data_IF_132272863772
#
_entry.id   IF_132272863772
#
_cell.length_a   1.000
_cell.length_b   1.000
_cell.length_c   1.000
_cell.angle_alpha   90.00
_cell.angle_beta   90.00
_cell.angle_gamma   90.00
#
_symmetry.space_group_name_H-M   'P 1'
#
loop_
_entity.id
_entity.type
_entity.pdbx_description
1 polymer ?
#
# COMPACT_ATOMS: atom_id res chain seq x y z
N UNK A 1 -8.74 4.91 -24.52
CA UNK A 1 -7.75 4.46 -24.29
C UNK A 1 -7.95 3.45 -23.30
N UNK A 2 -7.15 2.25 -23.60
CA UNK A 2 -7.60 1.12 -22.70
C UNK A 2 -6.77 1.45 -21.33
N UNK A 3 -7.18 0.76 -20.06
CA UNK A 3 -6.46 0.99 -19.08
C UNK A 3 -6.49 2.19 -17.84
N UNK A 4 -7.14 3.05 -18.38
CA UNK A 4 -6.85 4.40 -17.52
C UNK A 4 -8.45 4.44 -16.27
N UNK A 5 -8.44 4.86 -15.53
CA UNK A 5 -9.73 5.08 -14.77
C UNK A 5 -9.45 5.64 -13.89
N UNK A 6 -10.55 6.58 -13.58
CA UNK A 6 -11.14 7.36 -12.24
C UNK A 6 -12.01 6.49 -11.55
N UNK A 7 -11.09 6.81 -9.89
CA UNK A 7 -11.79 6.03 -9.15
C UNK A 7 -12.21 6.88 -7.81
N UNK A 8 -12.93 7.00 -7.23
CA UNK A 8 -13.83 7.42 -6.52
C UNK A 8 -13.65 6.93 -4.86
N UNK A 9 -12.73 6.81 -3.94
CA UNK A 9 -13.16 6.24 -2.57
C UNK A 9 -13.65 7.24 -1.44
N UNK A 10 -13.66 6.59 -0.03
CA UNK A 10 -13.91 7.40 1.18
C UNK A 10 -12.94 6.50 2.28
N UNK A 11 -11.76 7.45 2.56
CA UNK A 11 -10.57 6.92 3.45
C UNK A 11 -11.32 6.74 4.61
N UNK A 12 -10.89 4.87 5.45
CA UNK A 12 -11.33 4.80 6.69
C UNK A 12 -10.99 5.60 7.63
N UNK A 13 -11.42 5.78 8.70
CA UNK A 13 -11.17 6.66 9.65
C UNK A 13 -10.33 6.15 10.67
N UNK A 14 -10.15 6.68 11.77
CA UNK A 14 -8.61 6.52 13.02
C UNK A 14 -7.87 6.54 12.94
N UNK A 15 -7.47 7.11 11.39
CA UNK A 15 -5.67 7.81 11.53
C UNK A 15 -5.72 9.11 12.36
N UNK A 16 -4.47 9.17 12.62
CA UNK A 16 -3.91 10.72 13.03
C UNK A 16 -4.54 11.71 12.18
N UNK A 17 -5.29 13.23 12.38
CA UNK A 17 -5.50 14.03 11.40
C UNK A 17 -4.14 14.69 10.24
N UNK A 18 -2.98 14.21 11.00
CA UNK A 18 -1.64 14.55 10.12
C UNK A 18 -1.07 13.96 9.07
N UNK A 19 -2.03 12.05 9.14
CA UNK A 19 -2.27 11.74 7.99
C UNK A 19 -3.03 12.09 6.74
N UNK A 20 -4.22 12.41 7.00
CA UNK A 20 -5.37 12.73 6.08
C UNK A 20 -4.80 13.86 5.99
N UNK A 21 -3.90 15.03 6.20
CA UNK A 21 -3.39 15.95 5.55
C UNK A 21 -2.52 15.37 4.49
N UNK A 22 -1.51 15.11 4.38
CA UNK A 22 -1.00 14.35 3.19
C UNK A 22 -1.83 14.00 1.98
N UNK A 23 -3.16 14.17 1.80
CA UNK A 23 -3.42 13.39 0.55
C UNK A 23 -4.04 14.64 0.00
N UNK A 24 -3.63 15.16 -0.73
CA UNK A 24 -3.51 16.59 -1.74
C UNK A 24 -4.14 16.40 -3.13
N UNK A 25 -4.68 17.50 -3.68
CA UNK A 25 -4.55 16.97 -5.20
C UNK A 25 -3.68 17.65 -5.76
N UNK A 26 -3.30 16.95 -7.05
CA UNK A 26 -2.13 16.76 -7.71
C UNK A 26 -1.43 16.41 -7.20
N UNK A 27 -0.97 15.20 -6.03
CA UNK A 27 -0.24 14.12 -5.34
C UNK A 27 -0.19 12.80 -6.37
N UNK A 28 1.13 13.08 -6.45
CA UNK A 28 1.27 11.08 -7.07
C UNK A 28 0.89 10.71 -5.98
N UNK A 29 0.22 9.07 -6.64
CA UNK A 29 0.00 8.26 -5.29
C UNK A 29 0.12 6.36 -5.97
N UNK A 30 0.20 5.44 -5.07
CA UNK A 30 0.40 4.51 -5.46
C UNK A 30 -0.88 3.52 -5.29
N UNK A 31 -1.75 2.77 -5.69
CA UNK A 31 -2.65 2.29 -5.62
C UNK A 31 -2.81 0.54 -5.65
N UNK A 32 -2.95 0.10 -4.84
CA UNK A 32 -3.22 -1.68 -4.50
C UNK A 32 -4.45 -2.11 -3.95
N UNK A 33 -4.84 -3.22 -4.84
CA UNK A 33 -5.81 -4.02 -3.86
C UNK A 33 -5.59 -4.22 -2.28
N UNK A 34 -6.52 -4.11 -0.80
CA UNK A 34 -6.22 -4.99 -0.11
C UNK A 34 -6.58 -6.11 0.13
N UNK A 35 -5.26 -7.14 -0.44
CA UNK A 35 -5.73 -8.72 -0.49
C UNK A 35 -4.35 -9.60 0.70
N UNK A 36 -4.92 -10.44 1.17
CA UNK A 36 -3.64 -10.92 1.43
C UNK A 36 -2.54 -11.63 0.69
N UNK A 37 -3.46 -11.68 -0.19
CA UNK A 37 -2.62 -12.41 -1.75
C UNK A 37 -1.76 -11.61 -2.57
N UNK A 38 -1.59 -10.14 -2.59
CA UNK A 38 -0.79 -9.46 -3.69
C UNK A 38 0.59 -9.44 -2.45
N UNK A 39 1.00 -9.94 -1.55
CA UNK A 39 2.46 -10.08 -1.60
C UNK A 39 2.90 -10.95 -2.23
N UNK A 40 3.73 -10.15 -3.18
CA UNK A 40 4.94 -11.27 -4.11
C UNK A 40 5.72 -12.36 -2.62
N UNK A 41 5.94 -13.56 -3.16
CA UNK A 41 6.04 -14.51 -2.09
C UNK A 41 7.61 -14.56 -2.35
N UNK A 42 8.25 -13.42 -2.91
CA UNK A 42 9.71 -13.12 -2.18
C UNK A 42 10.16 -11.80 -1.47
N UNK A 43 10.21 -12.32 -0.34
CA UNK A 43 10.70 -10.79 0.51
C UNK A 43 11.08 -9.63 0.02
N UNK A 44 12.11 -9.73 -0.60
CA UNK A 44 12.71 -8.50 -1.65
C UNK A 44 11.88 -7.31 -1.93
N UNK A 45 10.50 -8.01 -2.20
CA UNK A 45 9.00 -7.00 -3.05
C UNK A 45 8.27 -6.56 -1.81
N UNK A 46 8.03 -5.32 -1.63
CA UNK A 46 7.25 -4.67 -0.81
C UNK A 46 5.82 -4.65 -1.46
N UNK A 47 4.37 -3.80 -1.30
CA UNK A 47 3.54 -3.80 -1.34
C UNK A 47 3.49 -2.68 -2.79
N UNK A 48 4.22 -2.17 -2.96
CA UNK A 48 4.29 -1.01 -3.81
C UNK A 48 4.86 -1.68 -4.97
N UNK A 49 5.86 -3.26 -5.29
CA UNK A 49 5.98 -3.80 -6.16
C UNK A 49 4.80 -3.68 -7.32
N UNK A 50 3.64 -4.46 -6.98
CA UNK A 50 2.41 -4.82 -7.74
C UNK A 50 1.49 -3.14 -8.01
N UNK A 51 1.78 -2.25 -7.16
CA UNK A 51 0.90 -1.44 -6.82
C UNK A 51 0.56 -0.68 -8.17
N UNK A 52 -0.61 0.00 -9.32
CA UNK A 52 -0.89 0.56 -10.29
C UNK A 52 -0.41 2.26 -9.85
N UNK A 53 -0.07 3.20 -10.46
CA UNK A 53 0.38 4.12 -10.50
C UNK A 53 -0.68 5.53 -10.69
N UNK A 54 -0.78 6.61 -10.48
CA UNK A 54 -1.17 7.45 -10.49
C UNK A 54 -1.37 8.87 -9.82
N UNK A 55 -2.64 9.51 -9.66
CA UNK A 55 -2.27 10.95 -9.53
C UNK A 55 -4.01 11.30 -8.86
N UNK A 56 -4.03 12.34 -7.12
CA UNK A 56 -5.00 12.36 -6.65
C UNK A 56 -5.43 13.58 -7.49
N UNK A 57 -6.47 13.84 -8.04
CA UNK A 57 -7.21 14.47 -8.81
C UNK A 57 -7.87 15.39 -7.64
N UNK A 58 -8.79 15.09 -6.72
CA UNK A 58 -9.58 15.77 -5.45
C UNK A 58 -9.68 14.99 -4.70
N UNK A 59 -9.81 16.09 -3.48
CA UNK A 59 -10.15 15.25 -1.99
C UNK A 59 -10.88 16.74 -1.37
N UNK A 60 -12.17 15.75 -1.15
CA UNK A 60 -13.52 16.22 -0.26
C UNK A 60 -13.46 15.90 1.26
N UNK A 61 -14.62 16.21 1.81
CA UNK A 61 -14.61 16.35 2.62
C UNK A 61 -16.56 16.79 3.28
N UNK A 62 -17.75 16.16 2.68
CA UNK A 62 -18.70 16.36 3.16
C UNK A 62 -18.98 16.71 4.37
N UNK A 63 -19.70 18.02 4.59
CA UNK A 63 -20.44 18.47 5.83
C UNK A 63 -21.39 17.30 6.24
N UNK A 64 -21.20 17.20 7.63
CA UNK A 64 -21.62 16.00 8.39
C UNK A 64 -21.27 14.93 8.85
N UNK A 65 -21.64 14.35 9.91
CA UNK A 65 -20.84 13.64 10.91
C UNK A 65 -20.31 12.22 10.48
N UNK A 66 -19.44 11.79 10.19
CA UNK A 66 -18.77 10.94 9.69
C UNK A 66 -19.52 9.24 10.51
N UNK A 67 -19.63 8.70 10.10
CA UNK A 67 -20.16 7.14 10.58
C UNK A 67 -18.78 6.37 10.83
N UNK A 68 -18.97 5.34 12.09
CA UNK A 68 -18.19 5.07 12.63
C UNK A 68 -17.15 4.55 11.59
N UNK A 69 -15.90 4.23 11.92
CA UNK A 69 -15.05 3.89 10.61
C UNK A 69 -14.86 4.32 9.65
N UNK A 70 -15.08 5.49 9.26
CA UNK A 70 -15.32 6.52 8.07
C UNK A 70 -14.91 7.81 8.53
N UNK A 71 -13.55 8.45 7.60
CA UNK A 71 -13.56 9.59 7.94
C UNK A 71 -14.07 10.55 7.44
N UNK A 72 -14.89 10.62 6.23
CA UNK A 72 -15.73 11.12 5.61
C UNK A 72 -14.87 11.70 4.08
N UNK A 73 -13.74 11.39 4.47
CA UNK A 73 -12.74 12.25 3.30
C UNK A 73 -13.02 11.37 2.01
N UNK A 74 -13.67 11.93 0.78
CA UNK A 74 -13.53 11.23 -0.46
C UNK A 74 -12.32 11.80 -1.26
N UNK A 75 -11.38 10.72 -1.35
CA UNK A 75 -10.44 11.22 -2.62
C UNK A 75 -10.95 10.50 -4.27
N UNK A 76 -10.59 11.06 -5.40
CA UNK A 76 -10.75 10.93 -6.35
C UNK A 76 -9.51 11.25 -7.17
N UNK A 77 -8.99 9.98 -7.54
CA UNK A 77 -7.50 9.88 -8.03
C UNK A 77 -7.38 8.69 -9.59
N UNK A 78 -7.15 9.55 -10.59
CA UNK A 78 -6.32 8.60 -11.68
C UNK A 78 -5.17 7.50 -11.37
N UNK A 79 -5.62 6.10 -12.41
CA UNK A 79 -4.56 5.33 -12.50
C UNK A 79 -4.52 5.12 -14.04
N UNK A 80 -3.10 4.76 -13.83
CA UNK A 80 -2.81 4.01 -15.38
C UNK A 80 -3.01 2.82 -15.78
N UNK A 81 -3.56 2.13 -14.77
CA UNK A 81 -3.87 0.21 -14.82
C UNK A 81 -5.03 0.16 -13.94
N UNK A 82 -6.47 -0.32 -14.39
CA UNK A 82 -7.28 -0.93 -13.52
C UNK A 82 -7.21 -1.75 -13.48
N UNK A 83 -7.03 -3.18 -12.37
CA UNK A 83 -7.13 -4.09 -11.67
C UNK A 83 -8.26 -4.35 -11.11
N UNK A 84 -8.46 -5.80 -10.65
CA UNK A 84 -9.65 -6.31 -10.03
C UNK A 84 -10.01 -5.94 -8.13
N UNK A 85 -8.89 -5.46 -8.25
CA UNK A 85 -8.62 -4.90 -6.63
C UNK A 85 -9.33 -3.79 -6.93
N UNK A 86 -9.45 -2.70 -7.96
CA UNK A 86 -9.62 -1.25 -7.75
C UNK A 86 -10.89 -1.41 -8.65
N UNK A 87 -11.76 -2.21 -8.44
CA UNK A 87 -13.26 -1.96 -8.63
C UNK A 87 -14.33 -1.48 -7.82
N UNK A 88 -15.41 -1.12 -8.25
CA UNK A 88 -16.33 -0.83 -6.75
C UNK A 88 -16.68 -1.97 -5.92
N UNK A 89 -16.58 -1.02 -4.45
CA UNK A 89 -16.80 -2.52 -3.72
C UNK A 89 -15.46 -3.15 -2.95
N UNK A 90 -14.35 -2.55 -3.45
CA UNK A 90 -13.37 -3.02 -3.57
C UNK A 90 -12.69 -2.35 -1.98
N UNK A 91 -11.79 -2.84 -0.95
CA UNK A 91 -11.01 -2.29 -0.60
C UNK A 91 -9.57 -1.67 -1.20
N UNK A 92 -9.19 -0.41 -1.33
CA UNK A 92 -7.80 0.19 -1.88
C UNK A 92 -6.99 0.78 -1.11
N UNK A 93 -6.11 0.11 -1.09
CA UNK A 93 -4.62 0.99 -0.28
C UNK A 93 -4.18 1.36 -0.98
N UNK A 94 -4.16 3.29 -0.65
CA UNK A 94 -3.83 3.87 -1.24
C UNK A 94 -2.51 4.81 -0.16
N UNK A 95 -1.15 4.73 -1.47
CA UNK A 95 -0.24 5.75 -0.46
C UNK A 95 0.39 6.86 -1.15
N UNK A 96 0.37 8.03 -0.49
CA UNK A 96 1.11 9.09 -1.46
C UNK A 96 2.22 9.05 -1.53
N UNK A 97 2.83 9.81 -2.23
CA UNK A 97 4.23 9.95 -2.67
C UNK A 97 4.89 10.35 -1.56
N UNK A 98 4.83 10.91 -0.56
CA UNK A 98 5.51 11.30 0.59
C UNK A 98 5.78 10.33 1.80
N UNK A 99 5.17 9.32 1.24
CA UNK A 99 5.36 8.33 2.62
C UNK A 99 6.02 7.36 2.80
N UNK A 100 6.80 6.98 3.43
CA UNK A 100 7.92 5.69 2.58
C UNK A 100 7.60 4.54 2.00
N UNK A 101 8.29 4.64 1.52
CA UNK A 101 8.19 2.75 0.78
C UNK A 101 8.22 1.59 1.86
N UNK A 102 7.43 1.11 2.18
CA UNK A 102 7.31 -0.15 3.38
C UNK A 102 7.60 -1.35 2.52
N UNK A 103 9.25 -1.90 2.86
CA UNK A 103 9.75 -3.06 2.60
C UNK A 103 9.96 -3.98 3.42
N UNK A 104 9.79 -5.43 3.37
CA UNK A 104 10.41 -6.01 4.63
C UNK A 104 11.96 -6.08 4.60
N UNK A 105 12.17 -6.05 6.34
CA UNK A 105 13.39 -6.11 6.55
C UNK A 105 14.29 -7.50 6.07
N UNK A 106 15.38 -7.39 6.13
CA UNK A 106 16.31 -8.43 5.32
C UNK A 106 15.64 -9.87 6.35
N UNK A 107 15.98 -9.32 7.97
CA UNK A 107 15.56 -9.86 8.61
C UNK A 107 13.91 -11.11 8.83
N UNK A 108 13.01 -10.24 8.07
CA UNK A 108 11.72 -11.20 7.61
C UNK A 108 11.87 -11.93 6.86
N UNK A 109 12.42 -11.90 6.38
CA UNK A 109 12.52 -13.10 4.71
C UNK A 109 13.64 -13.74 4.80
N UNK A 110 13.39 -15.36 4.08
CA UNK A 110 14.78 -15.85 3.34
C UNK A 110 14.31 -15.48 1.79
N UNK A 111 15.34 -15.20 1.31
CA UNK A 111 15.01 -14.58 0.10
C UNK A 111 14.64 -15.61 -1.34
N UNK A 112 15.55 -16.58 -1.40
CA UNK A 112 15.29 -17.78 -2.36
C UNK A 112 15.18 -18.62 -1.28
N UNK A 113 15.57 -18.96 -0.43
CA UNK A 113 15.85 -20.19 0.78
C UNK A 113 16.86 -21.09 0.06
N UNK A 114 17.47 -21.19 -0.84
CA UNK A 114 18.42 -21.73 -1.67
C UNK A 114 19.43 -21.98 -0.38
N UNK A 115 19.83 -21.12 0.36
CA UNK A 115 21.00 -20.94 1.26
C UNK A 115 20.54 -21.08 2.79
N UNK A 116 20.34 -22.20 3.93
CA UNK A 116 20.03 -22.13 5.18
C UNK A 116 20.88 -21.60 5.98
N UNK A 117 21.90 -21.03 5.54
CA UNK A 117 23.12 -20.32 6.37
C UNK A 117 22.89 -18.48 6.20
N UNK A 118 21.66 -18.50 5.41
CA UNK A 118 21.29 -16.90 5.06
C UNK A 118 20.29 -16.40 6.53
N UNK A 119 20.09 -17.37 7.21
CA UNK A 119 19.44 -16.95 8.48
C UNK A 119 19.66 -17.44 9.70
N UNK A 120 20.66 -18.57 9.49
CA UNK A 120 20.70 -19.60 10.66
C UNK A 120 22.80 -19.39 10.45
N UNK A 121 23.03 -18.94 12.14
CA UNK A 121 24.17 -19.02 12.56
C UNK A 121 25.36 -20.45 12.16
N UNK A 122 26.08 -20.68 11.08
CA UNK A 122 27.17 -22.07 10.99
C UNK A 122 27.24 -22.72 12.66
N UNK A 123 27.54 -23.89 12.77
CA UNK A 123 27.88 -24.52 13.95
C UNK A 123 29.47 -23.96 14.38
N UNK A 124 30.17 -22.91 13.81
CA UNK A 124 31.29 -22.40 13.91
C UNK A 124 31.47 -21.35 14.90
N UNK A 125 29.97 -20.73 15.50
CA UNK A 125 29.44 -19.79 16.39
C UNK A 125 29.78 -20.54 17.43
N UNK A 126 29.94 -22.04 17.71
CA UNK A 126 29.98 -23.10 19.25
C UNK A 126 31.53 -23.56 19.10
N UNK A 127 32.30 -22.68 19.49
CA UNK A 127 34.27 -22.88 19.51
C UNK A 127 34.42 -24.15 20.36
N UNK A 128 33.14 -24.58 21.47
CA UNK A 128 33.93 -25.81 22.32
C UNK A 128 32.98 -27.22 21.70
N UNK A 129 32.40 -26.59 20.64
CA UNK A 129 31.65 -28.37 20.22
C UNK A 129 31.88 -28.88 18.83
#
# INVERSE_FOLDING_TARGET
>A
KFGRATVTATLFGGMDESLYADFKQGVSAMMNGVENTLKHAGGNYGPAHMASRGSILDVTKPDGESRLGSSGIQIRFETDLIIEGIRPGRVVRVRPSNWPHVNLPREEFISDGSNPEDRFPTPAIFPKY
#
